data_IF_147739713130
#
_entry.id   IF_147739713130
#
_cell.length_a   1.000
_cell.length_b   1.000
_cell.length_c   1.000
_cell.angle_alpha   90.00
_cell.angle_beta   90.00
_cell.angle_gamma   90.00
#
_symmetry.space_group_name_H-M   'P 1'
#
loop_
_entity.id
_entity.type
_entity.pdbx_description
1 polymer ?
#
# COMPACT_ATOMS: atom_id res chain seq x y z
N UNK A 1 -3.12 -43.54 11.93
CA UNK A 1 -2.97 -41.88 12.21
C UNK A 1 -1.84 -41.79 12.14
N UNK A 2 -0.53 -40.42 10.79
CA UNK A 2 0.09 -40.46 11.08
C UNK A 2 0.18 -39.12 11.89
N UNK A 3 1.55 -39.29 12.76
CA UNK A 3 2.29 -38.69 13.94
C UNK A 3 2.55 -37.25 13.11
N UNK A 4 2.74 -36.28 14.53
CA UNK A 4 3.62 -34.99 14.41
C UNK A 4 4.30 -34.75 13.17
N UNK A 5 4.27 -33.99 12.39
CA UNK A 5 5.14 -33.44 11.53
C UNK A 5 5.80 -31.98 13.15
N UNK A 6 6.80 -32.67 13.52
CA UNK A 6 7.11 -32.03 14.92
C UNK A 6 8.61 -31.29 14.21
N UNK A 7 8.05 -30.16 13.60
CA UNK A 7 9.12 -29.40 13.60
C UNK A 7 10.32 -29.41 14.19
N UNK A 8 12.05 -29.59 13.40
CA UNK A 8 13.07 -29.41 13.87
C UNK A 8 13.38 -27.78 14.66
N UNK A 9 13.14 -27.26 15.70
CA UNK A 9 13.86 -25.97 15.51
C UNK A 9 15.57 -25.80 15.21
N UNK A 10 16.04 -26.57 15.14
CA UNK A 10 17.27 -26.34 14.68
C UNK A 10 17.41 -25.97 13.42
N UNK A 11 16.57 -26.63 12.25
CA UNK A 11 16.31 -26.02 10.90
C UNK A 11 16.25 -24.66 10.82
N UNK A 12 16.29 -23.47 11.90
CA UNK A 12 15.55 -22.23 11.88
C UNK A 12 17.13 -21.71 11.95
N UNK A 13 17.13 -20.67 10.64
CA UNK A 13 18.37 -19.99 10.42
C UNK A 13 18.10 -18.94 12.16
N UNK A 14 19.37 -18.19 12.56
CA UNK A 14 19.53 -17.05 14.18
C UNK A 14 18.46 -16.09 13.78
N UNK A 15 18.49 -15.36 12.63
CA UNK A 15 17.81 -14.32 12.14
C UNK A 15 15.72 -14.78 12.02
N UNK A 16 15.45 -15.92 11.51
CA UNK A 16 14.59 -16.23 11.73
C UNK A 16 14.04 -16.77 13.48
N UNK A 17 14.78 -17.47 14.23
CA UNK A 17 14.30 -17.67 15.61
C UNK A 17 14.15 -16.03 16.46
N UNK A 18 15.26 -15.25 16.43
CA UNK A 18 14.72 -13.83 16.35
C UNK A 18 13.74 -12.86 16.40
N UNK A 19 13.90 -13.08 14.99
CA UNK A 19 12.78 -12.69 14.43
C UNK A 19 11.46 -13.02 14.82
N UNK A 20 11.45 -14.27 14.96
CA UNK A 20 10.03 -14.69 15.41
C UNK A 20 9.42 -14.12 16.78
N UNK A 21 10.66 -13.71 17.93
CA UNK A 21 10.72 -13.53 18.92
C UNK A 21 10.66 -11.83 19.08
N UNK A 22 10.93 -10.94 17.91
CA UNK A 22 10.85 -9.90 18.35
C UNK A 22 10.39 -8.82 17.42
N UNK A 23 9.85 -9.31 16.18
CA UNK A 23 9.27 -8.70 15.02
C UNK A 23 7.62 -8.32 15.48
N UNK A 24 7.40 -6.89 15.45
CA UNK A 24 6.26 -6.52 15.71
C UNK A 24 4.78 -7.50 14.24
N UNK A 25 5.35 -7.56 13.32
CA UNK A 25 4.19 -8.02 12.94
C UNK A 25 4.85 -9.42 11.69
N UNK A 26 4.14 -10.80 13.22
CA UNK A 26 5.14 -11.57 12.67
C UNK A 26 4.13 -12.56 11.07
N UNK A 27 4.91 -12.25 10.52
CA UNK A 27 4.64 -12.39 8.91
C UNK A 27 5.72 -12.51 8.20
N UNK A 28 6.04 -13.56 6.89
CA UNK A 28 7.27 -13.43 6.31
C UNK A 28 7.61 -12.31 5.29
N UNK A 29 8.87 -12.02 5.27
CA UNK A 29 8.18 -10.45 4.54
C UNK A 29 8.18 -10.44 3.19
N UNK A 30 8.14 -12.03 2.11
CA UNK A 30 7.77 -12.02 1.14
C UNK A 30 5.84 -11.81 1.08
N UNK A 31 5.00 -11.73 2.36
CA UNK A 31 3.70 -11.94 2.30
C UNK A 31 3.40 -10.28 2.80
N UNK A 32 4.17 -9.62 3.30
CA UNK A 32 3.84 -8.45 4.07
C UNK A 32 4.39 -7.59 2.26
N UNK A 33 5.32 -7.65 1.80
CA UNK A 33 5.51 -7.14 0.41
C UNK A 33 4.33 -7.67 -0.64
N UNK A 34 3.60 -8.58 -0.73
CA UNK A 34 2.63 -9.12 -1.20
C UNK A 34 1.45 -8.03 -0.62
N UNK A 35 1.03 -7.58 0.71
CA UNK A 35 0.26 -7.21 1.64
C UNK A 35 0.09 -5.36 0.69
N UNK A 36 1.61 -5.31 0.83
CA UNK A 36 2.03 -4.01 0.41
C UNK A 36 1.38 -3.39 -1.01
N UNK A 37 1.96 -4.60 -2.06
CA UNK A 37 2.05 -4.67 -3.83
C UNK A 37 0.09 -3.94 -3.55
N UNK A 38 -0.63 -5.46 -2.66
CA UNK A 38 -1.66 -5.17 -2.64
C UNK A 38 -2.74 -3.61 -2.20
N UNK A 39 -1.94 -2.69 -1.24
CA UNK A 39 -2.59 -1.94 -0.94
C UNK A 39 -1.98 -1.04 -1.90
N UNK A 40 -1.12 -0.73 -2.50
CA UNK A 40 -0.34 -0.08 -4.01
C UNK A 40 -1.90 -0.27 -5.03
N UNK A 41 -2.15 -1.38 -5.56
CA UNK A 41 -2.66 -2.05 -6.22
C UNK A 41 -4.31 -1.41 -6.25
N UNK A 42 -4.78 -1.58 -5.00
CA UNK A 42 -5.81 -0.61 -4.71
C UNK A 42 -5.99 0.46 -5.09
N UNK A 43 -5.20 1.30 -4.87
CA UNK A 43 -4.70 2.62 -5.64
C UNK A 43 -5.21 2.85 -7.03
N UNK A 44 -4.65 2.03 -7.79
CA UNK A 44 -5.52 2.26 -9.18
C UNK A 44 -7.06 2.29 -9.56
N UNK A 45 -8.31 1.97 -8.47
CA UNK A 45 -9.29 2.30 -8.36
C UNK A 45 -10.28 3.73 -8.30
N UNK A 46 -9.33 5.00 -7.86
CA UNK A 46 -9.07 6.01 -7.96
C UNK A 46 -10.21 6.62 -9.06
N UNK A 47 -9.28 6.27 -10.22
CA UNK A 47 -10.26 6.76 -11.16
C UNK A 47 -11.38 6.23 -11.52
N UNK A 48 -11.99 4.89 -11.29
CA UNK A 48 -13.08 4.29 -11.55
C UNK A 48 -13.86 4.70 -10.45
N UNK A 49 -13.40 4.83 -9.32
CA UNK A 49 -14.29 5.47 -8.60
C UNK A 49 -15.05 6.69 -8.74
N UNK A 50 -14.14 7.52 -9.16
CA UNK A 50 -14.66 9.12 -9.54
C UNK A 50 -15.30 9.07 -10.93
N UNK A 51 -15.54 8.18 -11.88
CA UNK A 51 -15.71 7.89 -13.07
C UNK A 51 -16.83 7.37 -13.13
N UNK A 52 -17.57 6.71 -11.57
CA UNK A 52 -19.05 5.97 -11.74
C UNK A 52 -19.80 7.07 -10.87
N UNK A 53 -19.49 8.00 -10.59
CA UNK A 53 -20.04 8.87 -9.80
C UNK A 53 -21.64 9.22 -10.02
N UNK A 54 -22.31 9.63 -9.28
CA UNK A 54 -24.11 9.57 -9.63
C UNK A 54 -23.96 10.81 -10.39
N UNK A 55 -25.15 11.06 -11.36
CA UNK A 55 -24.79 12.41 -11.96
C UNK A 55 -24.96 13.04 -11.58
N UNK A 56 -26.08 13.31 -10.48
CA UNK A 56 -26.10 15.24 -9.33
C UNK A 56 -24.93 14.79 -8.80
N UNK A 57 -24.14 14.12 -8.48
CA UNK A 57 -22.51 14.62 -7.67
C UNK A 57 -21.69 15.12 -8.66
N UNK A 58 -22.01 14.28 -9.59
CA UNK A 58 -20.93 15.52 -10.85
C UNK A 58 -21.33 16.64 -11.20
N UNK A 59 -22.33 16.60 -11.64
CA UNK A 59 -22.92 17.94 -11.53
C UNK A 59 -23.01 19.40 -11.01
N UNK A 60 -23.24 18.67 -9.75
CA UNK A 60 -22.84 19.74 -8.35
C UNK A 60 -20.92 20.20 -7.99
N UNK A 61 -20.48 19.14 -8.48
CA UNK A 61 -19.00 19.12 -7.98
C UNK A 61 -17.95 19.37 -8.99
N UNK A 62 -18.24 19.20 -10.38
CA UNK A 62 -17.33 19.08 -11.21
C UNK A 62 -17.59 19.83 -12.18
N UNK A 63 -16.81 20.81 -13.60
CA UNK A 63 -17.25 21.43 -14.28
C UNK A 63 -16.38 20.61 -15.37
N UNK A 64 -16.07 19.53 -15.39
CA UNK A 64 -15.83 18.86 -16.57
C UNK A 64 -15.37 17.19 -15.66
N UNK A 65 -13.96 16.48 -16.94
CA UNK A 65 -14.44 15.56 -16.78
C UNK A 65 -13.58 14.96 -15.13
N UNK A 66 -14.22 14.47 -14.24
CA UNK A 66 -14.20 14.09 -12.84
C UNK A 66 -12.65 13.39 -12.84
N UNK A 67 -12.25 12.49 -13.53
CA UNK A 67 -11.28 10.98 -13.16
C UNK A 67 -9.73 11.91 -14.10
N UNK A 68 -10.20 13.30 -14.77
CA UNK A 68 -8.95 14.26 -14.98
C UNK A 68 -8.97 15.69 -14.19
N UNK A 69 -9.68 15.74 -13.18
CA UNK A 69 -9.79 16.84 -12.63
C UNK A 69 -8.80 16.73 -11.33
N UNK A 70 -7.79 17.80 -11.10
CA UNK A 70 -6.50 17.73 -9.82
C UNK A 70 -7.34 17.92 -8.62
N UNK A 71 -6.92 16.70 -7.76
CA UNK A 71 -7.57 16.64 -6.28
C UNK A 71 -6.90 16.65 -5.44
N UNK A 72 -7.19 17.31 -4.19
CA UNK A 72 -6.41 17.13 -3.21
C UNK A 72 -6.43 15.72 -2.62
N UNK A 73 -7.22 14.94 -2.47
CA UNK A 73 -7.58 13.80 -2.00
C UNK A 73 -6.78 12.41 -3.20
N UNK A 74 -6.93 12.83 -4.50
CA UNK A 74 -5.80 12.29 -5.37
C UNK A 74 -4.26 12.01 -5.02
N UNK A 75 -4.43 13.05 -4.44
CA UNK A 75 -2.26 13.50 -4.36
C UNK A 75 -1.95 12.43 -2.88
N UNK A 76 -3.53 12.61 -1.76
CA UNK A 76 -3.30 11.33 -0.96
C UNK A 76 -3.05 10.09 -0.86
N UNK A 77 -4.11 9.55 -1.63
CA UNK A 77 -4.00 8.48 -1.96
C UNK A 77 -2.40 7.83 -3.22
N UNK A 78 -2.10 8.59 -3.59
CA UNK A 78 -0.79 8.91 -4.64
C UNK A 78 0.53 8.64 -3.36
N UNK A 79 0.70 9.48 -2.65
CA UNK A 79 1.33 9.52 -1.59
C UNK A 79 1.49 8.04 -1.31
N UNK A 80 0.14 7.75 -0.47
CA UNK A 80 -0.13 6.15 0.47
C UNK A 80 0.51 5.17 -0.41
N UNK A 81 -0.23 5.12 -2.29
CA UNK A 81 0.46 3.92 -3.19
C UNK A 81 2.10 3.90 -3.44
N UNK A 82 2.54 5.23 -2.96
CA UNK A 82 4.11 5.36 -3.61
C UNK A 82 4.68 5.02 -2.38
N UNK A 83 4.40 5.18 -0.94
CA UNK A 83 4.89 4.72 0.33
C UNK A 83 4.67 3.11 0.52
N UNK A 84 3.59 2.65 -0.03
CA UNK A 84 3.04 1.03 -0.11
C UNK A 84 4.31 0.31 -1.12
N UNK A 85 4.24 0.94 -2.25
CA UNK A 85 5.03 0.38 -3.26
C UNK A 85 6.67 0.31 -3.27
N UNK A 86 6.86 1.72 -2.48
CA UNK A 86 8.57 1.54 -2.19
C UNK A 86 8.73 0.67 -0.96
N UNK A 87 7.94 0.41 0.11
CA UNK A 87 7.68 -0.44 1.22
C UNK A 87 8.17 -2.02 0.45
N UNK A 88 6.91 -2.40 -0.14
CA UNK A 88 6.99 -3.83 -0.76
C UNK A 88 7.79 -3.92 -1.51
N UNK A 89 9.08 -2.89 -2.24
CA UNK A 89 10.36 -3.01 -2.92
C UNK A 89 10.75 -3.27 -1.86
N UNK A 90 11.31 -2.11 -1.10
CA UNK A 90 12.27 -2.67 -0.19
C UNK A 90 12.22 -3.91 1.05
N UNK A 91 10.90 -4.51 0.96
CA UNK A 91 10.98 -6.11 1.81
C UNK A 91 11.10 -7.17 0.70
N UNK A 92 10.77 -6.81 -0.26
CA UNK A 92 11.27 -8.19 -1.20
C UNK A 92 12.86 -7.81 -1.57
N UNK A 93 13.48 -6.35 -1.59
CA UNK A 93 15.54 -6.40 -1.95
C UNK A 93 15.47 -7.19 -0.20
N UNK A 94 14.64 -6.94 0.96
CA UNK A 94 14.99 -7.38 1.89
C UNK A 94 15.29 -8.60 1.85
N UNK A 95 14.16 -9.42 1.57
CA UNK A 95 13.88 -11.30 1.11
C UNK A 95 15.29 -11.26 0.21
N UNK A 96 15.38 -10.58 -0.69
CA UNK A 96 16.44 -11.30 -1.59
C UNK A 96 18.17 -11.33 -1.02
N UNK A 97 18.37 -10.20 -0.06
CA UNK A 97 19.79 -10.08 0.12
C UNK A 97 19.66 -11.07 1.70
N UNK A 98 18.72 -11.97 2.47
CA UNK A 98 18.93 -12.79 3.80
C UNK A 98 18.74 -14.07 2.81
N UNK A 99 18.25 -14.23 1.64
CA UNK A 99 17.82 -15.60 0.63
C UNK A 99 19.50 -16.09 0.01
N UNK A 100 20.25 -14.59 -0.50
CA UNK A 100 21.39 -14.98 -1.05
C UNK A 100 22.64 -14.50 -0.23
N UNK A 101 22.47 -13.68 1.46
CA UNK A 101 23.51 -13.14 1.67
C UNK A 101 24.40 -14.73 2.26
N UNK A 102 25.30 -14.42 3.44
CA UNK A 102 26.16 -15.23 4.05
C UNK A 102 25.02 -14.75 5.43
N UNK A 103 24.49 -16.01 6.06
CA UNK A 103 23.89 -15.75 7.62
C UNK A 103 24.12 -14.41 8.44
N UNK A 104 23.30 -13.72 8.31
CA UNK A 104 23.96 -12.04 9.20
C UNK A 104 23.93 -12.58 10.89
N UNK A 105 25.25 -12.03 11.51
CA UNK A 105 26.07 -11.67 12.48
C UNK A 105 24.95 -10.94 13.17
N UNK A 106 24.81 -10.98 14.80
CA UNK A 106 24.42 -11.48 15.82
C UNK A 106 24.04 -9.26 15.69
N UNK A 107 24.51 -8.33 15.69
CA UNK A 107 24.83 -7.29 15.20
C UNK A 107 23.95 -6.60 13.61
N UNK A 108 23.85 -7.58 12.51
CA UNK A 108 23.47 -7.20 12.12
C UNK A 108 22.46 -7.49 11.49
N UNK A 109 21.70 -8.16 12.62
CA UNK A 109 19.92 -9.42 12.66
C UNK A 109 19.70 -7.82 13.32
N UNK A 110 19.63 -7.17 14.59
CA UNK A 110 18.98 -6.36 14.76
C UNK A 110 18.50 -4.94 13.59
N UNK A 111 19.39 -4.83 12.84
CA UNK A 111 19.32 -3.61 11.67
C UNK A 111 18.49 -4.19 10.50
N UNK A 112 18.57 -5.68 10.53
CA UNK A 112 17.15 -6.05 9.51
C UNK A 112 16.24 -6.27 10.43
N UNK A 113 16.22 -6.44 11.45
CA UNK A 113 14.74 -6.57 11.83
C UNK A 113 14.25 -4.59 12.31
N UNK A 114 15.07 -3.37 12.36
CA UNK A 114 14.62 -2.65 12.65
C UNK A 114 14.21 -2.03 10.76
N UNK A 115 14.80 -2.41 9.83
CA UNK A 115 14.44 -2.11 8.50
C UNK A 115 13.51 -2.95 7.92
N UNK A 116 13.49 -4.18 8.51
CA UNK A 116 12.08 -4.73 7.98
C UNK A 116 10.70 -4.06 8.93
N UNK A 117 10.75 -3.52 10.34
CA UNK A 117 9.42 -2.99 11.02
C UNK A 117 9.47 -1.39 10.39
N UNK A 118 10.47 -0.78 9.76
CA UNK A 118 10.53 0.61 9.44
C UNK A 118 9.68 0.19 7.80
N UNK A 119 9.85 -0.61 6.98
CA UNK A 119 9.36 -0.47 5.66
C UNK A 119 7.80 -1.05 6.24
N UNK A 120 7.05 -2.03 7.11
CA UNK A 120 6.30 -2.26 7.52
C UNK A 120 5.39 -1.39 8.14
N UNK A 121 5.87 -0.42 8.99
CA UNK A 121 5.30 0.85 9.29
C UNK A 121 4.65 1.67 8.30
N UNK A 122 5.89 2.04 7.31
CA UNK A 122 5.73 2.91 6.03
C UNK A 122 4.50 2.28 4.85
N UNK A 123 4.72 0.90 4.91
CA UNK A 123 3.55 0.40 3.83
C UNK A 123 2.35 0.01 4.35
N UNK A 124 2.22 -0.23 5.58
CA UNK A 124 0.92 -0.40 6.13
C UNK A 124 0.01 0.50 6.93
N UNK A 125 1.03 1.22 8.03
CA UNK A 125 -0.05 2.62 8.23
C UNK A 125 0.13 3.60 6.87
N UNK A 126 1.64 4.13 6.78
CA UNK A 126 1.11 5.86 6.06
C UNK A 126 0.45 5.10 4.64
N UNK A 127 1.19 4.18 3.93
CA UNK A 127 0.60 3.68 2.92
C UNK A 127 -1.19 3.26 2.59
N UNK A 128 -0.97 2.59 3.74
CA UNK A 128 -2.38 1.63 4.08
C UNK A 128 -3.59 3.01 4.07
N UNK A 129 -3.14 3.66 5.01
CA UNK A 129 -4.25 5.01 5.34
C UNK A 129 -3.92 5.78 3.99
N UNK A 130 -3.16 6.13 3.45
CA UNK A 130 -3.51 7.34 2.18
C UNK A 130 -3.93 6.76 1.45
N UNK A 131 -4.26 5.31 1.22
CA UNK A 131 -4.71 4.43 -0.09
C UNK A 131 -6.50 4.61 0.39
N UNK A 132 -6.89 4.31 1.63
CA UNK A 132 -8.10 3.81 2.28
C UNK A 132 -8.51 5.09 2.07
N UNK A 133 -7.92 5.96 2.78
CA UNK A 133 -8.89 7.14 3.34
C UNK A 133 -9.42 7.58 2.17
N UNK A 134 -8.14 7.93 1.56
CA UNK A 134 -7.94 8.42 -0.26
C UNK A 134 -9.15 8.25 -0.63
N UNK A 135 -9.23 6.99 -0.69
CA UNK A 135 -10.10 6.02 -1.69
C UNK A 135 -11.39 5.92 -1.31
N UNK A 136 -11.45 5.76 0.53
CA UNK A 136 -13.14 6.16 0.89
C UNK A 136 -13.78 7.77 0.85
N UNK A 137 -13.06 8.64 0.24
CA UNK A 137 -13.14 10.01 0.76
C UNK A 137 -13.78 10.29 -0.90
N UNK A 138 -13.04 9.74 -1.77
CA UNK A 138 -13.08 9.07 -3.64
C UNK A 138 -14.97 8.86 -3.40
N UNK A 139 -14.74 7.46 -2.77
CA UNK A 139 -16.17 6.66 -2.92
C UNK A 139 -17.20 7.57 -1.88
N UNK A 140 -17.41 8.08 -1.41
CA UNK A 140 -18.11 9.43 -0.63
C UNK A 140 -19.35 9.86 -1.20
N UNK A 141 -18.59 10.41 -2.31
CA UNK A 141 -19.90 10.47 -3.43
C UNK A 141 -20.67 9.36 -4.34
N UNK A 142 -20.75 8.46 -3.54
CA UNK A 142 -21.53 7.22 -4.27
C UNK A 142 -22.88 7.33 -3.01
N UNK A 143 -22.81 7.83 -1.89
CA UNK A 143 -23.82 7.93 -0.70
C UNK A 143 -25.02 9.95 -0.96
N UNK A 144 -24.28 10.27 -2.02
CA UNK A 144 -25.15 11.36 -2.18
C UNK A 144 -24.67 12.68 -2.40
N UNK A 145 -25.15 13.62 -2.64
CA UNK A 145 -24.90 15.27 -2.35
C UNK A 145 -25.29 15.24 -0.80
N UNK A 146 -26.57 14.97 -0.42
CA UNK A 146 -26.76 15.04 1.31
C UNK A 146 -25.68 14.40 1.94
N UNK A 147 -24.84 13.34 1.53
CA UNK A 147 -23.72 13.09 2.37
C UNK A 147 -22.46 13.82 2.39
N UNK A 148 -22.25 14.37 1.55
CA UNK A 148 -21.21 15.19 0.60
C UNK A 148 -21.19 16.76 1.84
N UNK A 149 -22.54 17.12 1.50
CA UNK A 149 -22.57 18.38 2.11
C UNK A 149 -22.52 18.02 4.07
N UNK A 150 -22.80 16.95 4.48
CA UNK A 150 -22.55 16.44 5.95
C UNK A 150 -21.35 16.73 5.79
N UNK A 151 -20.09 16.00 4.98
CA UNK A 151 -18.81 15.98 5.02
C UNK A 151 -18.15 17.28 5.21
N UNK A 152 -18.78 18.15 4.06
CA UNK A 152 -18.45 20.04 3.95
C UNK A 152 -18.65 20.61 5.58
N UNK A 153 -19.90 20.13 6.06
CA UNK A 153 -20.38 21.11 7.42
C UNK A 153 -19.12 20.40 8.02
N UNK A 154 -18.32 19.27 8.05
CA UNK A 154 -17.23 18.75 8.99
C UNK A 154 -16.08 19.39 8.52
N UNK A 155 -15.83 20.28 7.47
CA UNK A 155 -14.60 20.67 7.31
C UNK A 155 -13.66 19.79 6.21
N UNK A 156 -14.43 18.56 5.74
CA UNK A 156 -13.78 18.04 4.77
C UNK A 156 -14.70 17.52 3.42
N UNK A 157 -13.52 17.91 2.39
CA UNK A 157 -13.70 18.31 1.08
C UNK A 157 -13.36 17.45 -0.06
N UNK A 158 -14.00 16.28 -0.16
CA UNK A 158 -13.39 15.01 -1.05
C UNK A 158 -12.97 15.75 -2.41
N UNK A 159 -13.48 16.67 -2.93
CA UNK A 159 -13.20 16.53 -4.54
C UNK A 159 -12.93 18.22 -4.33
N UNK A 160 -12.08 18.97 -3.31
CA UNK A 160 -11.28 20.14 -3.27
C UNK A 160 -10.03 20.11 -4.55
N UNK A 161 -10.38 20.76 -5.39
CA UNK A 161 -9.60 21.28 -6.63
C UNK A 161 -8.16 21.58 -6.08
N UNK A 162 -7.04 21.06 -5.91
CA UNK A 162 -5.89 21.95 -5.52
C UNK A 162 -4.69 21.82 -6.81
N UNK A 163 -5.06 23.59 -7.31
CA UNK A 163 -3.82 23.79 -8.38
C UNK A 163 -2.56 23.97 -8.35
N UNK A 164 -1.92 23.55 -6.80
CA UNK A 164 -0.52 23.34 -6.73
C UNK A 164 -0.19 22.12 -6.87
N UNK A 165 -0.60 20.84 -7.29
CA UNK A 165 -0.18 20.33 -7.53
C UNK A 165 -1.27 19.34 -8.83
N UNK A 166 -0.76 19.08 -9.74
CA UNK A 166 -1.08 18.59 -10.99
C UNK A 166 -1.74 16.90 -10.69
N UNK A 167 -1.97 16.52 -9.82
CA UNK A 167 -2.60 14.87 -9.68
C UNK A 167 -3.95 14.81 -9.80
N UNK A 168 -4.23 14.05 -10.26
CA UNK A 168 -5.75 13.66 -10.84
C UNK A 168 -6.01 12.30 -10.52
N UNK A 169 -7.32 11.66 -10.43
CA UNK A 169 -7.54 10.41 -10.22
C UNK A 169 -6.88 9.56 -11.13
N UNK A 170 -7.19 9.77 -12.62
CA UNK A 170 -6.22 8.72 -13.37
C UNK A 170 -4.78 8.61 -12.95
N UNK A 171 -3.92 9.96 -12.76
CA UNK A 171 -2.67 9.92 -13.02
C UNK A 171 -2.56 8.52 -11.27
N UNK A 172 -3.01 8.84 -9.62
CA UNK A 172 -2.82 8.11 -9.30
C UNK A 172 -3.40 6.97 -9.35
N UNK A 173 -4.14 6.26 -10.13
CA UNK A 173 -5.05 4.78 -10.83
C UNK A 173 -4.05 4.35 -11.52
N UNK A 174 -3.14 5.11 -12.72
CA UNK A 174 -2.08 4.76 -13.24
C UNK A 174 -0.86 4.36 -12.54
N UNK A 175 -0.34 4.89 -11.71
CA UNK A 175 0.77 4.99 -10.72
C UNK A 175 0.43 3.32 -9.79
N UNK A 176 -0.78 3.48 -9.37
CA UNK A 176 -1.29 2.30 -8.47
C UNK A 176 -0.74 1.35 -9.36
N UNK A 177 -1.56 0.70 -10.53
CA UNK A 177 -1.27 -0.04 -10.84
C UNK A 177 -0.29 -0.96 -11.02
N UNK A 178 0.88 0.31 -11.98
CA UNK A 178 1.88 0.06 -12.05
C UNK A 178 2.98 -0.41 -10.84
N UNK A 179 2.95 0.40 -9.80
CA UNK A 179 3.55 0.19 -8.47
C UNK A 179 3.09 -1.34 -7.71
N UNK A 180 1.87 -1.65 -8.40
CA UNK A 180 0.85 -2.57 -7.41
C UNK A 180 1.97 -4.20 -8.35
N UNK A 181 1.91 -3.95 -9.92
CA UNK A 181 2.04 -5.04 -10.57
C UNK A 181 4.15 -5.29 -10.41
N UNK A 182 4.62 -3.85 -10.36
CA UNK A 182 6.19 -4.24 -10.20
C UNK A 182 6.47 -5.27 -9.03
N UNK A 183 5.59 -4.86 -7.99
CA UNK A 183 5.53 -5.47 -6.56
C UNK A 183 5.50 -6.75 -6.60
N UNK A 184 4.15 -7.28 -7.47
CA UNK A 184 3.72 -8.61 -7.35
C UNK A 184 4.69 -9.59 -8.03
N UNK A 185 5.32 -8.65 -9.63
CA UNK A 185 6.37 -9.45 -10.16
C UNK A 185 7.68 -9.47 -9.41
N UNK A 186 7.96 -8.65 -8.87
CA UNK A 186 9.31 -8.64 -7.72
C UNK A 186 9.30 -9.45 -7.04
N UNK A 187 7.82 -9.82 -6.19
CA UNK A 187 8.32 -11.22 -5.31
C UNK A 187 7.65 -12.27 -6.09
N UNK A 188 7.39 -12.48 -6.94
CA UNK A 188 7.27 -13.67 -8.40
C UNK A 188 9.05 -14.18 -8.30
N UNK A 189 9.82 -13.26 -9.12
CA UNK A 189 10.98 -12.87 -9.44
C UNK A 189 11.97 -13.62 -8.13
N UNK A 190 11.49 -13.35 -7.03
CA UNK A 190 12.39 -14.13 -5.70
C UNK A 190 12.00 -15.16 -5.37
N UNK A 191 10.60 -15.93 -5.27
CA UNK A 191 10.61 -17.22 -5.53
C UNK A 191 10.60 -18.10 -6.67
N UNK A 192 10.87 -17.14 -8.09
CA UNK A 192 11.45 -18.61 -8.52
C UNK A 192 12.81 -18.63 -9.15
N UNK A 193 13.70 -17.88 -8.17
CA UNK A 193 15.45 -17.70 -8.16
C UNK A 193 16.05 -18.32 -7.11
N UNK A 194 14.84 -18.95 -6.50
CA UNK A 194 15.60 -19.95 -5.35
C UNK A 194 15.14 -21.16 -5.75
#
# INVERSE_FOLDING_TARGET
MPDDDRFDPTERSEYELTRSANIIVPMPPLRKARICGALALLGSLAAPLVATLPAAVREATFAGPPAATPLGVAAVALAGTVAAGLAGLGLVALQRRLARGPEPTDDAVWSFLAVEDALTGIGFITGGLGVLVGLALLASGHWGVDALDALRRNGVEPYASVSALPVTPRLTSAVALAAGLVVFAATVVVVDGE
#
